data_IF_495982868840
#
_entry.id   IF_495982868840
#
_cell.length_a   1.000
_cell.length_b   1.000
_cell.length_c   1.000
_cell.angle_alpha   90.00
_cell.angle_beta   90.00
_cell.angle_gamma   90.00
#
_symmetry.space_group_name_H-M   'P 1'
#
loop_
_entity.id
_entity.type
_entity.pdbx_description
1 polymer ?
#
# COMPACT_ATOMS: atom_id res chain seq x y z
N UNK A 1 -6.04 1.10 11.05
CA UNK A 1 -5.33 2.60 11.36
C UNK A 1 -6.15 3.38 12.30
N UNK A 2 -7.65 3.70 11.77
CA UNK A 2 -7.84 4.63 12.56
C UNK A 2 -7.76 4.41 14.32
N UNK A 3 -7.64 3.50 15.14
CA UNK A 3 -7.12 3.23 16.57
C UNK A 3 -5.60 3.18 16.80
N UNK A 4 -4.91 2.95 15.88
CA UNK A 4 -3.45 3.67 15.75
C UNK A 4 -3.48 4.94 15.86
N UNK A 5 -4.36 5.86 15.43
CA UNK A 5 -4.13 7.35 14.96
C UNK A 5 -4.79 7.81 16.34
N UNK A 6 -5.97 7.56 17.08
CA UNK A 6 -6.75 7.21 18.21
C UNK A 6 -7.80 8.02 17.26
N UNK A 7 -8.29 7.82 16.24
CA UNK A 7 -9.19 8.50 15.18
C UNK A 7 -10.74 7.65 14.98
N UNK A 8 -11.99 8.26 14.89
CA UNK A 8 -13.16 6.84 14.57
C UNK A 8 -12.76 6.79 13.33
N UNK A 9 -13.12 5.41 12.47
CA UNK A 9 -13.44 4.93 11.11
C UNK A 9 -13.83 6.23 10.22
N UNK A 10 -14.58 7.06 10.36
CA UNK A 10 -15.05 7.99 9.47
C UNK A 10 -13.98 9.21 9.48
N UNK A 11 -13.43 9.55 10.68
CA UNK A 11 -12.63 10.95 10.70
C UNK A 11 -11.39 10.03 10.09
N UNK A 12 -11.03 9.12 9.93
CA UNK A 12 -9.75 8.36 9.70
C UNK A 12 -9.82 9.07 8.20
N UNK A 13 -11.06 8.32 7.25
CA UNK A 13 -11.17 7.83 5.93
C UNK A 13 -11.13 9.40 5.25
N UNK A 14 -12.13 10.38 5.97
CA UNK A 14 -12.05 11.86 5.85
C UNK A 14 -10.39 12.37 5.72
N UNK A 15 -9.77 12.15 6.61
CA UNK A 15 -8.56 13.19 7.16
C UNK A 15 -7.34 12.47 6.35
N UNK A 16 -7.26 10.86 6.48
CA UNK A 16 -6.12 10.44 5.55
C UNK A 16 -6.23 9.36 4.28
N UNK A 17 -7.37 9.54 3.98
CA UNK A 17 -7.37 8.72 2.44
C UNK A 17 -8.20 9.74 1.58
N UNK A 18 -8.22 9.15 0.42
CA UNK A 18 -9.26 9.82 -0.94
C UNK A 18 -9.79 8.54 -1.25
N UNK A 19 -10.91 8.62 -1.47
CA UNK A 19 -11.79 7.92 -2.86
C UNK A 19 -11.04 7.91 -4.27
N UNK A 20 -10.72 6.48 -4.78
CA UNK A 20 -10.61 6.41 -6.33
C UNK A 20 -11.76 5.46 -6.80
N UNK A 21 -11.63 5.42 -8.28
CA UNK A 21 -12.21 4.60 -8.85
C UNK A 21 -13.61 5.46 -9.35
N UNK A 22 -14.66 5.08 -10.35
CA UNK A 22 -15.88 5.53 -10.16
C UNK A 22 -17.05 3.75 -9.89
N UNK A 23 -18.10 4.61 -9.50
CA UNK A 23 -19.39 3.76 -8.93
C UNK A 23 -18.93 2.74 -8.25
N UNK A 24 -19.55 1.22 -7.94
CA UNK A 24 -19.43 0.40 -7.55
C UNK A 24 -17.79 -0.12 -7.48
N UNK A 25 -17.24 0.21 -8.12
CA UNK A 25 -15.44 -0.11 -7.89
C UNK A 25 -14.64 0.69 -7.45
N UNK A 26 -15.16 1.87 -6.61
CA UNK A 26 -14.37 2.92 -5.82
C UNK A 26 -13.53 1.67 -4.45
N UNK A 27 -12.37 2.80 -4.22
CA UNK A 27 -11.61 2.22 -3.20
C UNK A 27 -11.03 3.48 -2.39
N UNK A 28 -10.76 2.98 -1.10
CA UNK A 28 -9.83 4.08 -0.19
C UNK A 28 -8.30 3.98 -0.24
N UNK A 29 -7.41 5.06 -0.90
CA UNK A 29 -6.28 4.94 -0.54
C UNK A 29 -5.85 5.77 0.01
N UNK A 30 -4.88 5.97 0.51
CA UNK A 30 -4.23 6.34 1.76
C UNK A 30 -3.40 7.96 0.90
N UNK A 31 -3.89 9.27 1.19
CA UNK A 31 -3.32 10.06 1.06
C UNK A 31 -2.07 10.36 0.34
N UNK A 32 -1.50 11.29 -0.12
CA UNK A 32 -0.32 11.32 -0.66
C UNK A 32 0.15 12.56 -0.47
N UNK A 33 1.65 13.14 0.26
CA UNK A 33 1.52 14.42 0.65
C UNK A 33 3.29 14.41 -0.74
N UNK A 34 3.08 15.71 -1.67
CA UNK A 34 4.57 16.43 -2.55
C UNK A 34 5.57 16.47 -1.58
N UNK A 35 6.62 15.46 -2.07
CA UNK A 35 7.83 16.15 -1.70
C UNK A 35 8.92 16.65 -2.65
N UNK A 36 10.10 16.55 -2.37
CA UNK A 36 11.56 17.10 -3.39
C UNK A 36 11.41 15.72 -4.81
N UNK A 37 11.43 14.73 -4.14
CA UNK A 37 11.57 13.47 -4.90
C UNK A 37 10.71 12.83 -5.56
N UNK A 38 9.14 13.53 -5.06
CA UNK A 38 8.12 12.81 -5.97
C UNK A 38 6.90 13.32 -4.76
N UNK A 39 5.60 11.78 -4.65
CA UNK A 39 5.06 11.34 -3.66
C UNK A 39 5.54 10.80 -2.34
N UNK A 40 5.41 10.92 -1.62
CA UNK A 40 5.00 10.05 -0.11
C UNK A 40 3.95 9.90 0.43
N UNK A 41 3.17 8.51 1.10
CA UNK A 41 2.53 8.22 1.39
C UNK A 41 2.33 9.17 2.77
N UNK A 42 0.62 9.64 3.49
CA UNK A 42 0.72 10.42 4.20
C UNK A 42 1.76 10.25 5.52
N UNK A 43 2.03 8.86 5.54
CA UNK A 43 2.40 8.51 7.04
C UNK A 43 4.01 7.57 6.71
N UNK A 44 5.04 8.09 5.73
CA UNK A 44 5.43 8.25 5.52
C UNK A 44 6.62 9.10 5.76
N UNK A 45 7.45 8.77 6.87
CA UNK A 45 8.52 9.47 7.58
C UNK A 45 9.95 9.11 7.22
N UNK A 46 10.95 10.14 6.71
CA UNK A 46 11.85 10.03 6.04
C UNK A 46 12.90 11.43 7.34
N UNK A 47 11.89 11.56 8.47
CA UNK A 47 13.32 12.70 9.18
C UNK A 47 13.59 12.10 10.43
N UNK A 48 12.88 10.94 10.90
CA UNK A 48 13.16 10.56 11.97
C UNK A 48 14.33 9.66 11.92
N UNK A 49 14.81 8.89 11.07
CA UNK A 49 16.03 8.34 10.98
C UNK A 49 16.71 8.82 9.38
N UNK A 50 17.63 9.21 9.69
CA UNK A 50 18.64 9.93 8.57
C UNK A 50 18.86 8.45 7.64
N UNK A 51 18.32 8.89 6.30
CA UNK A 51 18.57 7.61 5.66
C UNK A 51 17.75 6.55 5.11
N UNK A 52 16.47 6.39 5.92
CA UNK A 52 15.42 5.51 6.27
C UNK A 52 14.32 6.11 6.24
N UNK A 53 13.47 5.73 5.20
CA UNK A 53 11.73 6.03 5.32
C UNK A 53 11.21 5.15 6.19
N UNK A 54 10.12 5.53 7.23
CA UNK A 54 9.83 4.58 8.26
C UNK A 54 8.27 5.01 8.02
N UNK A 55 7.78 3.84 7.83
CA UNK A 55 5.92 4.19 7.97
C UNK A 55 5.80 4.36 9.95
N UNK A 56 5.27 5.19 10.17
CA UNK A 56 4.48 5.73 11.46
C UNK A 56 3.35 4.78 11.71
N UNK A 57 2.87 4.05 10.96
CA UNK A 57 1.62 3.06 11.21
C UNK A 57 1.85 1.81 10.97
N UNK A 58 3.26 1.36 11.18
CA UNK A 58 4.08 0.25 10.56
C UNK A 58 3.11 -1.41 11.53
N UNK A 59 2.76 -1.21 12.04
CA UNK A 59 2.03 -2.41 12.63
C UNK A 59 0.46 -2.32 12.32
N UNK A 60 -0.20 -1.31 11.83
CA UNK A 60 -1.47 -1.38 11.50
C UNK A 60 -1.69 -1.21 9.93
N UNK A 61 -0.96 -1.08 8.63
CA UNK A 61 -0.31 -1.36 7.66
C UNK A 61 -1.79 -2.22 7.06
N UNK A 62 -2.12 -1.33 5.82
CA UNK A 62 -2.93 -2.51 5.12
C UNK A 62 -2.96 -3.28 4.59
N UNK A 63 -3.89 -4.59 4.55
CA UNK A 63 -3.10 -5.24 3.36
C UNK A 63 -2.19 -5.03 2.04
N UNK A 64 -2.62 -4.30 1.66
CA UNK A 64 -1.67 -3.35 0.15
C UNK A 64 -0.41 -3.20 0.96
N UNK A 65 -0.52 -2.74 1.53
CA UNK A 65 1.50 -2.22 2.37
C UNK A 65 2.01 -3.68 2.58
N UNK A 66 1.11 -4.47 3.02
CA UNK A 66 1.52 -5.80 3.79
C UNK A 66 2.36 -6.86 2.68
N UNK A 67 1.41 -6.63 0.81
CA UNK A 67 1.76 -7.75 0.26
C UNK A 67 2.52 -6.98 -0.63
N UNK A 68 3.25 -6.01 -0.36
CA UNK A 68 4.25 -5.35 -1.45
C UNK A 68 5.42 -6.29 -1.07
N UNK A 69 6.01 -6.43 -2.35
CA UNK A 69 5.76 -6.27 -3.67
C UNK A 69 4.94 -7.20 -4.67
N UNK A 70 4.14 -8.39 -4.27
CA UNK A 70 3.65 -8.94 -5.07
C UNK A 70 1.79 -8.88 -5.20
N UNK A 71 1.62 -7.62 -5.41
CA UNK A 71 0.35 -7.24 -5.86
C UNK A 71 0.57 -7.94 -7.41
N UNK A 72 -0.77 -8.18 -7.79
CA UNK A 72 -1.18 -8.93 -8.92
C UNK A 72 -0.71 -7.94 -10.28
N UNK A 73 -0.87 -6.59 -10.10
CA UNK A 73 0.05 -5.52 -11.36
C UNK A 73 1.42 -5.87 -11.39
N UNK A 74 2.31 -6.01 -10.65
CA UNK A 74 3.35 -6.70 -10.49
C UNK A 74 4.33 -7.50 -10.88
N UNK A 75 3.40 -8.64 -10.40
CA UNK A 75 3.14 -10.04 -11.23
C UNK A 75 2.25 -10.38 -12.80
N UNK A 76 2.18 -9.47 -13.30
CA UNK A 76 1.51 -9.51 -14.67
C UNK A 76 1.81 -9.81 -15.59
N UNK A 77 3.85 -9.53 -15.45
CA UNK A 77 4.57 -9.79 -16.70
C UNK A 77 6.02 -9.53 -15.83
N UNK A 78 7.03 -10.10 -16.71
CA UNK A 78 8.77 -9.78 -16.26
C UNK A 78 8.89 -8.49 -16.26
N UNK A 79 8.25 -7.93 -17.07
CA UNK A 79 8.21 -6.32 -17.43
C UNK A 79 7.93 -5.45 -16.45
N UNK A 80 6.54 -5.89 -16.16
CA UNK A 80 6.26 -4.79 -14.78
C UNK A 80 7.15 -5.53 -13.40
N UNK A 81 7.32 -6.66 -13.27
CA UNK A 81 8.51 -6.96 -12.44
C UNK A 81 9.50 -6.08 -12.35
N UNK A 82 10.52 -6.09 -13.44
CA UNK A 82 11.80 -5.41 -13.88
C UNK A 82 11.68 -3.86 -13.76
N UNK A 83 10.36 -3.24 -13.81
CA UNK A 83 10.52 -1.89 -13.89
C UNK A 83 10.18 -1.25 -12.15
N UNK A 84 9.87 -2.29 -10.96
CA UNK A 84 9.68 -1.80 -10.08
C UNK A 84 11.66 -1.75 -9.59
N UNK A 85 12.38 -2.10 -9.98
CA UNK A 85 13.52 -1.71 -10.01
C UNK A 85 14.35 -0.34 -11.00
N UNK A 86 14.03 -0.14 -11.72
CA UNK A 86 14.62 0.82 -12.71
C UNK A 86 13.72 2.02 -12.80
N UNK A 87 12.59 2.08 -12.30
CA UNK A 87 11.32 2.95 -12.43
C UNK A 87 12.15 4.31 -11.63
N UNK A 88 11.85 5.51 -11.72
CA UNK A 88 12.31 6.56 -10.93
C UNK A 88 11.60 6.36 -9.36
N UNK A 89 10.51 6.03 -9.26
CA UNK A 89 10.08 5.31 -8.37
C UNK A 89 10.27 4.15 -7.61
N UNK A 90 11.36 3.45 -8.59
CA UNK A 90 11.61 2.32 -8.46
C UNK A 90 12.55 1.41 -6.43
N UNK A 91 11.91 0.35 -5.95
CA UNK A 91 12.36 0.07 -4.55
C UNK A 91 13.51 -0.54 -4.57
N UNK A 92 14.67 -0.50 -4.13
CA UNK A 92 15.82 -0.80 -4.10
C UNK A 92 16.08 -2.24 -3.39
N UNK A 93 15.26 -2.87 -2.37
CA UNK A 93 14.58 -3.75 -1.84
C UNK A 93 14.47 -4.49 -2.89
N UNK A 94 13.76 -4.52 -3.98
CA UNK A 94 13.38 -5.47 -5.18
C UNK A 94 14.47 -6.61 -5.04
N UNK A 95 14.34 -7.93 -4.93
CA UNK A 95 14.92 -8.87 -5.27
C UNK A 95 16.52 -8.53 -4.23
N UNK A 96 16.33 -8.34 -3.43
CA UNK A 96 16.99 -8.26 -2.03
C UNK A 96 16.45 -9.36 -0.75
N UNK A 97 17.05 -9.86 -0.20
CA UNK A 97 17.20 -11.23 0.61
C UNK A 97 16.70 -12.97 0.08
N UNK A 98 16.19 -13.51 1.18
CA UNK A 98 15.77 -14.58 0.88
C UNK A 98 14.90 -14.93 -0.25
N UNK A 99 14.94 -15.84 -0.91
CA UNK A 99 13.72 -16.42 -2.47
C UNK A 99 12.94 -16.66 -1.28
N UNK A 100 11.56 -16.29 -1.93
CA UNK A 100 10.49 -16.51 -1.28
C UNK A 100 9.73 -17.66 -2.30
N UNK A 101 8.72 -18.49 -1.96
CA UNK A 101 8.28 -19.48 -2.01
C UNK A 101 7.05 -19.10 -3.38
N UNK A 102 6.78 -20.12 -4.08
CA UNK A 102 5.72 -19.97 -5.42
C UNK A 102 4.14 -19.99 -4.32
N UNK A 103 4.63 -20.57 -3.44
CA UNK A 103 2.94 -20.83 -2.78
C UNK A 103 2.73 -19.59 -1.72
N UNK A 104 3.99 -18.78 -0.86
CA UNK A 104 4.04 -18.03 -0.51
C UNK A 104 3.70 -16.41 -1.23
N UNK A 105 4.56 -16.30 -2.21
CA UNK A 105 4.39 -14.99 -3.49
C UNK A 105 2.96 -15.12 -3.71
N UNK A 106 2.10 -16.52 -3.76
CA UNK A 106 1.06 -16.54 -4.42
C UNK A 106 -0.60 -16.55 -3.44
N UNK A 107 0.07 -16.78 -2.15
CA UNK A 107 -0.74 -16.37 -0.63
C UNK A 107 -0.93 -15.01 -0.69
N UNK A 108 0.10 -13.97 -0.32
CA UNK A 108 0.11 -12.53 -0.39
C UNK A 108 -1.22 -11.46 -1.72
N UNK A 109 -0.43 -12.77 -3.21
CA UNK A 109 -1.44 -11.86 -4.34
C UNK A 109 -2.88 -11.99 -3.85
N UNK A 110 -3.31 -13.13 -3.18
CA UNK A 110 -4.78 -13.92 -3.17
C UNK A 110 -5.22 -13.04 -1.80
N UNK A 111 -4.45 -13.14 -0.87
CA UNK A 111 -5.16 -12.08 0.11
C UNK A 111 -5.42 -10.34 -0.28
N UNK A 112 -4.69 -9.93 -1.11
CA UNK A 112 -4.43 -8.25 -1.24
C UNK A 112 -5.55 -8.38 -2.26
N UNK A 113 -5.75 -9.12 -3.07
CA UNK A 113 -6.82 -9.55 -4.27
C UNK A 113 -8.08 -9.68 -3.44
N UNK A 114 -8.50 -10.21 -2.30
CA UNK A 114 -9.29 -10.58 -1.11
C UNK A 114 -10.01 -9.29 -0.50
N UNK A 115 -8.76 -8.40 -0.43
CA UNK A 115 -9.05 -7.42 0.59
C UNK A 115 -9.72 -6.26 -0.34
N UNK A 116 -9.21 -6.34 -1.50
CA UNK A 116 -10.10 -5.34 -2.66
C UNK A 116 -11.19 -5.47 -2.51
N UNK A 117 -11.44 -7.24 -3.27
CA UNK A 117 -12.99 -7.19 -2.98
C UNK A 117 -14.07 -7.54 -1.99
N UNK A 118 -13.04 -7.32 -0.89
CA UNK A 118 -14.44 -7.16 0.42
C UNK A 118 -14.88 -5.58 0.37
N UNK A 119 -13.83 -4.85 0.12
CA UNK A 119 -13.88 -3.58 -0.12
C UNK A 119 -15.09 -2.72 -0.69
N UNK A 120 -15.12 -4.07 -1.90
CA UNK A 120 -16.08 -3.75 -2.95
C UNK A 120 -17.48 -3.92 -2.87
N UNK A 121 -17.60 -4.52 -1.57
CA UNK A 121 -19.16 -4.92 -0.92
C UNK A 121 -19.10 -3.42 -0.12
N UNK A 122 -20.38 -2.53 -0.11
CA UNK A 122 -19.98 -1.58 0.29
C UNK A 122 -19.90 -1.68 2.01
N UNK A 123 -19.32 -1.41 2.61
CA UNK A 123 -19.19 -1.19 3.77
C UNK A 123 -20.46 -0.21 4.28
N UNK A 124 -21.21 -0.59 4.97
CA UNK A 124 -22.36 0.69 5.44
C UNK A 124 -22.00 1.35 6.25
N UNK A 125 -20.92 1.91 5.91
CA UNK A 125 -20.15 3.42 7.17
C UNK A 125 -21.68 4.11 7.34
N UNK A 126 -22.28 3.57 8.44
CA UNK A 126 -23.61 3.98 8.92
C UNK A 126 -22.73 4.95 10.17
#
# INVERSE_FOLDING_TARGET
MATAVNESVPAFLDKYTRRQGRGGKSFFQLKQTRTTDGFDCIFLDRKQVKGKAICRLYNARPMQCRTWPFWPENLESRQSWESLKTAKDGCPGINKGPPSSVEHISQQRDDMMNWRLRLAKPTKLK
#
